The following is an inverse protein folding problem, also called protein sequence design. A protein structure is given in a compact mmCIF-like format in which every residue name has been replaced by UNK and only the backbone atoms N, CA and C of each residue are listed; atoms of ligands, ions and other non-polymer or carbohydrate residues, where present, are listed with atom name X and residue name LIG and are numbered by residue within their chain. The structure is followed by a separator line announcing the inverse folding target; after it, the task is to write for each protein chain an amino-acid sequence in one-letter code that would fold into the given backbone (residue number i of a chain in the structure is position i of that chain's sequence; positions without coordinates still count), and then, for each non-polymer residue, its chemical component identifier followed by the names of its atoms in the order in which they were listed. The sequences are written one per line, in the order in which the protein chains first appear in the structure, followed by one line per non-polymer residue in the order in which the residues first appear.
data_IF_295221134222
#
_entry.id   IF_295221134222
#
_cell.length_a   1.000
_cell.length_b   1.000
_cell.length_c   1.000
_cell.angle_alpha   90.00
_cell.angle_beta   90.00
_cell.angle_gamma   90.00
#
_symmetry.space_group_name_H-M   'P 1'
#
loop_
_entity.id
_entity.type
_entity.pdbx_description
1 polymer ?
#
# COMPACT_ATOMS: atom_id res chain seq x y z
N UNK A 1 -56.49 -29.84 -32.94
CA UNK A 1 -55.31 -30.37 -31.98
C UNK A 1 -54.28 -29.37 -32.04
N UNK A 2 -54.82 -29.01 -30.61
CA UNK A 2 -53.85 -27.35 -30.00
C UNK A 2 -52.66 -28.19 -29.39
N UNK A 3 -51.69 -28.04 -30.10
CA UNK A 3 -50.14 -27.66 -29.73
C UNK A 3 -49.81 -27.06 -28.22
N UNK A 4 -49.63 -27.65 -26.94
CA UNK A 4 -49.57 -26.85 -26.17
C UNK A 4 -47.87 -26.58 -25.82
N UNK A 5 -47.50 -24.97 -25.91
CA UNK A 5 -45.95 -24.82 -25.80
C UNK A 5 -45.46 -25.19 -23.98
N UNK A 6 -44.27 -26.17 -24.11
CA UNK A 6 -44.03 -26.91 -23.12
C UNK A 6 -43.31 -25.70 -22.29
N UNK A 7 -43.45 -24.77 -21.68
CA UNK A 7 -42.29 -23.53 -20.49
C UNK A 7 -41.24 -24.38 -20.09
N UNK A 8 -40.11 -24.88 -20.17
CA UNK A 8 -39.23 -25.09 -19.57
C UNK A 8 -38.27 -23.74 -18.36
N UNK A 9 -38.72 -23.97 -17.43
CA UNK A 9 -37.58 -23.11 -16.47
C UNK A 9 -35.95 -22.88 -17.22
N UNK A 10 -35.62 -21.66 -17.16
CA UNK A 10 -34.17 -21.51 -17.25
C UNK A 10 -33.40 -22.83 -16.31
N UNK A 11 -31.81 -23.44 -17.15
CA UNK A 11 -30.94 -23.69 -16.22
C UNK A 11 -30.48 -22.70 -14.88
N UNK A 12 -30.15 -23.19 -14.23
CA UNK A 12 -29.69 -22.53 -12.68
C UNK A 12 -28.27 -22.26 -13.40
N UNK A 13 -27.82 -20.77 -13.63
CA UNK A 13 -26.29 -20.11 -14.00
C UNK A 13 -25.60 -20.87 -12.96
N UNK A 14 -24.73 -21.50 -13.31
CA UNK A 14 -23.16 -21.77 -12.89
C UNK A 14 -22.31 -21.25 -12.86
N UNK A 15 -21.60 -20.20 -12.24
CA UNK A 15 -20.09 -19.33 -12.44
C UNK A 15 -19.46 -20.32 -12.50
N UNK A 16 -18.88 -20.43 -13.55
CA UNK A 16 -17.55 -21.34 -13.84
C UNK A 16 -16.01 -20.11 -14.40
N UNK A 17 -15.14 -20.36 -13.47
CA UNK A 17 -14.08 -19.79 -13.42
C UNK A 17 -13.43 -20.25 -14.94
N UNK A 18 -13.52 -19.12 -16.01
CA UNK A 18 -12.85 -19.69 -17.21
C UNK A 18 -11.30 -18.81 -17.32
N UNK A 19 -10.49 -18.70 -16.25
CA UNK A 19 -9.55 -18.27 -16.50
C UNK A 19 -8.66 -19.39 -16.47
N UNK A 20 -8.18 -19.32 -18.04
CA UNK A 20 -7.05 -20.76 -18.16
C UNK A 20 -5.83 -20.48 -17.23
N UNK A 21 -5.50 -21.75 -16.30
CA UNK A 21 -4.17 -21.82 -16.10
C UNK A 21 -2.77 -21.36 -16.88
N UNK A 22 -2.78 -20.39 -17.26
CA UNK A 22 -1.49 -19.65 -17.62
C UNK A 22 -0.67 -19.98 -16.80
N UNK A 23 0.23 -21.17 -17.02
CA UNK A 23 1.80 -21.47 -16.68
C UNK A 23 2.06 -20.73 -15.32
N UNK A 24 2.47 -21.17 -14.54
CA UNK A 24 2.64 -21.44 -13.13
C UNK A 24 4.25 -19.83 -13.36
N UNK A 25 3.51 -18.77 -13.25
CA UNK A 25 4.77 -17.55 -13.97
C UNK A 25 4.58 -16.58 -12.21
N UNK A 26 5.26 -16.61 -11.26
CA UNK A 26 4.70 -16.12 -10.06
C UNK A 26 4.62 -14.66 -9.86
N UNK A 27 4.36 -13.96 -9.17
CA UNK A 27 3.11 -12.76 -8.78
C UNK A 27 2.66 -11.83 -9.89
N UNK A 28 1.46 -11.88 -10.29
CA UNK A 28 1.04 -10.22 -10.73
C UNK A 28 2.09 -9.19 -10.56
N UNK A 29 2.74 -8.70 -11.27
CA UNK A 29 3.69 -7.53 -11.07
C UNK A 29 2.53 -6.12 -10.83
N UNK A 30 2.69 -5.80 -9.51
CA UNK A 30 2.49 -4.28 -9.59
C UNK A 30 3.38 -2.97 -10.17
N UNK A 31 3.21 -2.33 -11.17
CA UNK A 31 3.84 -1.14 -11.57
C UNK A 31 3.36 -0.07 -10.83
N UNK A 32 3.84 0.78 -10.16
CA UNK A 32 3.62 1.85 -9.22
C UNK A 32 3.94 3.04 -10.38
N UNK A 33 2.86 4.36 -10.68
CA UNK A 33 3.40 4.96 -11.70
C UNK A 33 3.64 6.76 -10.68
N UNK A 34 2.83 6.61 -9.41
CA UNK A 34 2.91 7.65 -8.46
C UNK A 34 2.60 7.26 -7.24
N UNK A 35 3.40 7.82 -6.21
CA UNK A 35 2.80 7.67 -5.07
C UNK A 35 3.15 8.95 -4.23
N UNK A 36 2.50 9.28 -3.87
CA UNK A 36 2.01 10.18 -2.86
C UNK A 36 1.00 10.38 -1.60
N UNK A 37 1.90 10.52 0.19
CA UNK A 37 1.75 11.11 1.04
C UNK A 37 1.09 12.22 1.53
N UNK A 38 -0.14 12.32 1.74
CA UNK A 38 -1.53 13.38 2.15
C UNK A 38 -1.28 13.76 3.17
N UNK A 39 -2.18 15.02 3.81
CA UNK A 39 -2.45 14.92 5.33
C UNK A 39 -2.30 13.86 6.19
N UNK A 40 -2.40 14.28 7.83
CA UNK A 40 -2.53 13.09 8.48
C UNK A 40 -3.99 12.81 9.24
N UNK A 41 -4.77 12.26 9.71
CA UNK A 41 -5.69 12.81 10.63
C UNK A 41 -5.07 12.18 11.92
N UNK A 42 -5.81 13.09 12.66
CA UNK A 42 -4.64 12.67 14.10
C UNK A 42 -6.78 12.33 14.96
N UNK A 43 -6.36 10.96 15.14
CA UNK A 43 -7.07 9.79 16.08
C UNK A 43 -6.77 10.01 17.22
N UNK A 44 -7.60 10.46 18.20
CA UNK A 44 -8.22 10.59 19.62
C UNK A 44 -8.59 9.56 20.08
N UNK A 45 -7.77 8.28 20.25
CA UNK A 45 -8.25 6.98 21.15
C UNK A 45 -8.25 7.32 22.72
N UNK A 46 -9.35 6.46 23.30
CA UNK A 46 -9.57 7.21 24.77
C UNK A 46 -8.18 6.95 25.62
N UNK A 47 -6.95 6.15 25.63
CA UNK A 47 -5.84 6.16 25.93
C UNK A 47 -4.42 6.50 25.13
N UNK A 48 -4.87 6.94 24.17
CA UNK A 48 -3.58 7.43 23.26
C UNK A 48 -4.31 8.30 22.04
N UNK A 49 -3.15 9.47 21.51
CA UNK A 49 -3.90 10.19 20.22
C UNK A 49 -2.56 9.74 19.56
N UNK A 50 -2.62 9.60 18.08
CA UNK A 50 -1.86 9.16 17.04
C UNK A 50 -2.25 9.57 15.80
N UNK A 51 -1.10 10.00 14.94
CA UNK A 51 -1.54 10.09 13.40
C UNK A 51 -1.43 9.17 12.71
N UNK A 52 -2.86 9.46 11.70
CA UNK A 52 -3.13 8.55 10.39
C UNK A 52 -2.55 8.67 9.07
N UNK A 53 -2.07 8.77 8.14
CA UNK A 53 -1.65 9.21 6.98
C UNK A 53 -1.87 8.54 6.04
N UNK A 54 -2.64 9.28 4.79
CA UNK A 54 -3.23 9.31 4.05
C UNK A 54 -2.65 8.84 2.63
N UNK A 55 -2.36 7.96 2.34
CA UNK A 55 -1.34 7.25 0.68
C UNK A 55 -2.04 7.12 0.11
N UNK A 56 -1.98 7.49 -1.36
CA UNK A 56 -2.21 7.97 -2.51
C UNK A 56 -1.62 6.81 -3.55
N UNK A 57 -1.60 5.74 -4.02
CA UNK A 57 -0.85 5.03 -5.29
C UNK A 57 -1.34 5.13 -6.49
N UNK A 58 -0.93 5.13 -7.88
CA UNK A 58 -1.11 5.30 -8.93
C UNK A 58 -0.50 3.90 -9.40
N UNK A 59 -0.89 3.43 -10.41
CA UNK A 59 -0.57 2.29 -10.74
C UNK A 59 -0.65 2.05 -12.40
N UNK A 60 0.45 1.84 -12.78
CA UNK A 60 0.57 1.99 -14.55
C UNK A 60 -0.61 0.84 -15.05
N UNK A 61 -0.96 1.47 -16.33
CA UNK A 61 -2.35 0.82 -17.25
C UNK A 61 -1.75 -0.63 -17.04
N UNK A 62 -2.75 -1.48 -16.95
CA UNK A 62 -2.35 -2.87 -17.55
C UNK A 62 -2.62 -3.15 -19.33
N UNK A 63 -3.39 -2.51 -19.93
CA UNK A 63 -3.93 -2.30 -20.80
C UNK A 63 -4.13 -1.09 -21.96
N UNK A 64 -4.02 -0.87 -23.16
CA UNK A 64 -4.34 0.43 -23.37
C UNK A 64 -5.64 0.66 -23.95
N UNK A 65 -7.02 -0.31 -23.64
CA UNK A 65 -8.05 0.06 -23.70
C UNK A 65 -9.13 0.77 -22.04
N UNK A 66 -8.10 1.45 -21.53
CA UNK A 66 -9.29 1.78 -20.91
C UNK A 66 -8.41 3.96 -20.07
N UNK A 67 -8.69 4.21 -19.67
CA UNK A 67 -8.46 5.97 -19.90
C UNK A 67 -7.88 6.29 -18.65
N UNK A 68 -8.13 5.34 -17.82
CA UNK A 68 -8.06 4.99 -16.38
C UNK A 68 -6.86 4.62 -15.89
N UNK A 69 -5.84 5.24 -15.07
CA UNK A 69 -4.42 4.14 -14.53
C UNK A 69 -5.80 3.97 -12.75
N UNK A 70 -5.50 2.68 -12.44
CA UNK A 70 -5.70 2.23 -11.56
C UNK A 70 -5.25 2.92 -10.15
N UNK A 71 -6.17 3.31 -9.00
CA UNK A 71 -5.86 4.00 -7.95
C UNK A 71 -5.80 3.17 -6.77
N UNK A 72 -4.94 2.68 -5.56
CA UNK A 72 -4.79 2.24 -4.14
C UNK A 72 -5.21 3.40 -3.51
N UNK A 73 -6.19 3.50 -2.28
CA UNK A 73 -5.76 4.45 -1.50
C UNK A 73 -5.49 3.98 0.27
N UNK A 74 -4.59 4.08 0.59
CA UNK A 74 -4.22 3.48 2.15
C UNK A 74 -4.40 4.51 3.22
N UNK A 75 -4.12 4.21 4.70
CA UNK A 75 -4.48 4.54 5.90
C UNK A 75 -3.03 4.13 6.98
N UNK A 76 -1.89 4.57 6.99
CA UNK A 76 -1.37 3.92 8.03
C UNK A 76 -0.84 4.94 8.79
N UNK A 77 -0.31 4.41 10.26
CA UNK A 77 0.54 5.50 11.24
C UNK A 77 2.03 5.00 10.90
N UNK A 78 2.75 5.81 11.74
CA UNK A 78 4.06 5.89 11.23
C UNK A 78 5.07 4.63 11.66
N UNK A 79 3.93 4.01 12.87
CA UNK A 79 4.28 2.65 14.15
C UNK A 79 4.31 1.52 12.29
N UNK A 80 3.27 2.22 11.22
CA UNK A 80 2.78 0.63 10.19
C UNK A 80 4.41 0.80 9.07
N UNK A 81 5.20 1.92 8.52
CA UNK A 81 6.25 2.29 8.20
C UNK A 81 7.28 1.77 8.53
N UNK A 82 7.43 1.73 9.85
CA UNK A 82 8.30 1.18 10.73
C UNK A 82 9.04 -0.36 11.09
N UNK A 83 7.37 -0.80 10.90
CA UNK A 83 7.71 -2.80 10.62
C UNK A 83 7.45 -2.72 9.31
N UNK A 84 7.09 -2.28 8.07
CA UNK A 84 7.32 -2.65 6.98
C UNK A 84 9.08 -2.52 6.46
N UNK A 85 9.58 -1.32 6.98
CA UNK A 85 10.71 -1.03 7.12
C UNK A 85 11.55 -2.45 7.26
N UNK A 86 11.25 -2.78 8.62
CA UNK A 86 11.92 -3.61 9.16
C UNK A 86 11.43 -5.29 8.62
N UNK A 87 10.55 -5.27 7.74
CA UNK A 87 9.97 -6.37 6.54
C UNK A 87 10.74 -6.92 5.64
N UNK A 88 10.87 -5.63 5.00
CA UNK A 88 11.92 -5.00 4.06
C UNK A 88 13.23 -6.03 4.02
N UNK A 89 14.03 -5.06 5.40
CA UNK A 89 15.47 -5.38 5.55
C UNK A 89 15.37 -7.17 5.55
N UNK A 90 14.61 -7.25 6.58
CA UNK A 90 14.71 -8.72 7.11
C UNK A 90 14.33 -9.50 5.72
N UNK A 91 13.72 -9.50 4.68
CA UNK A 91 13.22 -10.31 3.47
C UNK A 91 14.57 -9.70 2.57
N UNK A 92 14.82 -8.99 2.30
CA UNK A 92 15.85 -8.39 1.07
C UNK A 92 17.46 -8.92 1.44
N UNK A 93 17.68 -9.38 -0.04
CA UNK A 93 19.13 -9.68 0.14
C UNK A 93 20.14 -8.34 0.74
N UNK A 94 21.67 -8.73 0.93
CA UNK A 94 22.20 -7.77 1.86
C UNK A 94 22.72 -6.80 0.89
N UNK A 95 22.85 -6.85 -1.03
CA UNK A 95 23.18 -5.87 -1.43
C UNK A 95 22.11 -4.69 -1.48
N UNK A 96 20.59 -5.45 -1.88
CA UNK A 96 20.00 -4.65 -1.60
C UNK A 96 19.19 -4.08 -0.38
N UNK A 97 19.48 -4.14 0.94
CA UNK A 97 18.87 -3.68 1.67
C UNK A 97 19.61 -2.01 1.97
N UNK A 98 20.70 -1.78 1.31
CA UNK A 98 21.74 -0.30 1.01
C UNK A 98 20.49 0.63 0.18
N UNK A 99 19.84 0.32 -0.12
CA UNK A 99 18.90 0.63 -1.37
C UNK A 99 17.26 1.42 -0.46
N UNK A 100 17.23 0.73 0.48
CA UNK A 100 16.14 1.36 1.24
C UNK A 100 16.73 2.23 2.34
N UNK A 101 15.72 3.40 2.01
CA UNK A 101 16.11 4.46 2.87
C UNK A 101 15.65 4.46 4.27
N UNK A 102 16.02 5.62 4.84
CA UNK A 102 15.65 5.80 6.43
C UNK A 102 14.29 6.81 6.38
N UNK A 103 13.60 5.77 7.34
CA UNK A 103 12.29 6.38 7.66
C UNK A 103 12.77 8.05 8.82
N UNK A 104 12.01 8.72 8.61
CA UNK A 104 11.91 10.16 9.56
C UNK A 104 12.00 9.65 10.82
N UNK A 105 12.66 10.54 11.61
CA UNK A 105 13.06 10.33 12.74
C UNK A 105 11.63 9.91 13.90
N UNK A 106 12.15 9.47 14.33
CA UNK A 106 11.02 9.78 15.73
C UNK A 106 10.98 10.70 16.89
N UNK A 107 10.00 10.87 17.68
CA UNK A 107 9.92 12.29 18.28
C UNK A 107 11.57 12.02 19.50
N UNK A 108 12.32 13.01 19.11
CA UNK A 108 13.19 13.43 19.70
C UNK A 108 13.10 12.63 21.47
N UNK A 109 14.04 11.79 22.04
CA UNK A 109 14.04 11.13 23.55
C UNK A 109 13.89 12.61 24.22
N UNK A 110 14.90 13.91 24.14
CA UNK A 110 14.45 15.25 24.87
C UNK A 110 13.68 15.46 25.15
N UNK A 111 12.64 15.45 23.79
CA UNK A 111 10.94 15.99 23.27
C UNK A 111 10.10 14.86 24.38
N UNK A 112 10.39 13.97 24.48
CA UNK A 112 9.72 13.10 24.60
C UNK A 112 8.60 12.94 26.03
N UNK A 113 9.21 14.07 26.77
CA UNK A 113 8.13 14.61 27.64
C UNK A 113 7.31 15.54 27.65
N UNK A 114 7.35 16.17 26.46
CA UNK A 114 6.45 16.77 25.75
C UNK A 114 5.81 16.46 24.24
N UNK A 115 5.70 15.06 24.40
CA UNK A 115 5.64 14.27 23.58
C UNK A 115 4.36 14.64 22.88
N UNK A 116 3.33 14.77 22.59
CA UNK A 116 2.31 15.80 22.43
C UNK A 116 2.09 16.52 21.62
N UNK A 117 2.80 17.78 22.12
CA UNK A 117 3.22 18.59 21.54
C UNK A 117 4.16 18.86 20.35
N UNK A 118 5.43 18.25 20.53
CA UNK A 118 6.59 18.01 19.88
C UNK A 118 5.61 16.98 18.00
N UNK A 119 4.81 15.52 18.82
CA UNK A 119 4.57 15.14 17.74
C UNK A 119 2.76 15.30 16.65
N UNK A 120 2.41 16.88 17.55
CA UNK A 120 1.39 17.13 16.60
C UNK A 120 1.51 18.64 15.99
N UNK A 121 3.00 19.18 16.02
CA UNK A 121 3.23 20.64 15.66
C UNK A 121 3.33 19.94 14.08
N UNK A 122 2.66 21.15 13.71
CA UNK A 122 2.25 21.37 12.08
C UNK A 122 3.58 21.02 11.20
N UNK A 123 4.61 21.83 11.69
CA UNK A 123 5.94 21.89 10.98
C UNK A 123 6.90 20.15 10.83
N UNK A 124 6.51 19.26 12.16
CA UNK A 124 7.09 18.32 12.21
C UNK A 124 6.25 17.49 11.58
N UNK A 125 4.92 17.13 11.63
CA UNK A 125 3.84 16.48 10.69
C UNK A 125 4.70 16.41 9.29
N UNK A 126 4.58 18.16 8.62
CA UNK A 126 4.88 18.02 7.09
C UNK A 126 6.29 17.60 7.32
N UNK A 127 6.95 18.23 7.69
CA UNK A 127 8.51 16.85 7.50
C UNK A 127 8.25 15.45 7.73
N UNK A 128 7.68 14.96 8.60
CA UNK A 128 7.09 13.56 8.75
C UNK A 128 6.81 13.10 7.52
N UNK A 129 5.29 13.86 6.62
CA UNK A 129 4.89 13.38 5.47
C UNK A 129 5.80 13.36 3.94
N UNK A 130 6.75 14.15 4.42
CA UNK A 130 7.85 14.35 2.85
C UNK A 130 8.93 13.23 3.47
N UNK A 131 9.15 12.54 4.46
CA UNK A 131 9.91 11.79 4.44
C UNK A 131 9.20 10.29 4.03
N UNK A 132 8.15 10.16 4.87
CA UNK A 132 7.40 8.85 4.38
C UNK A 132 7.13 9.19 2.90
N UNK A 133 6.89 9.98 2.32
CA UNK A 133 6.37 10.18 0.55
C UNK A 133 7.91 9.54 0.02
N UNK A 134 9.07 10.07 0.47
CA UNK A 134 10.58 9.87 -0.14
C UNK A 134 10.93 8.23 0.25
N UNK A 135 10.41 7.70 1.06
CA UNK A 135 10.70 6.29 1.52
C UNK A 135 9.87 5.29 0.76
N UNK A 136 8.49 5.67 0.23
CA UNK A 136 7.77 5.05 -0.29
C UNK A 136 7.94 5.05 -1.91
N UNK A 137 8.31 6.49 -2.52
CA UNK A 137 8.73 6.57 -3.68
C UNK A 137 10.15 5.89 -4.17
N UNK A 138 11.18 6.23 -3.12
CA UNK A 138 12.34 5.07 -3.38
C UNK A 138 12.29 3.50 -3.12
N UNK A 139 11.17 3.05 -2.58
CA UNK A 139 10.89 2.04 -2.33
C UNK A 139 9.78 0.89 -3.31
N UNK A 140 8.81 1.77 -3.74
CA UNK A 140 7.64 1.13 -4.36
C UNK A 140 7.85 1.71 -6.27
N UNK A 141 8.85 2.78 -6.50
CA UNK A 141 9.06 2.81 -7.82
C UNK A 141 10.25 2.17 -7.90
N UNK A 142 10.94 1.14 -7.22
CA UNK A 142 12.33 0.66 -7.77
C UNK A 142 11.70 -0.88 -7.93
N UNK A 143 12.46 -1.07 -9.39
CA UNK A 143 12.16 -2.67 -9.48
C UNK A 143 12.52 -3.56 -9.41
N UNK A 144 13.76 -3.34 -8.82
CA UNK A 144 14.45 -4.53 -8.36
C UNK A 144 14.20 -5.16 -6.57
N UNK A 145 13.64 -3.73 -5.62
CA UNK A 145 13.29 -3.82 -4.68
C UNK A 145 11.53 -4.46 -4.74
N UNK A 146 10.71 -4.20 -5.33
CA UNK A 146 9.57 -4.79 -6.07
C UNK A 146 9.48 -6.20 -5.89
N UNK A 147 10.50 -6.54 -6.70
CA UNK A 147 10.36 -7.78 -7.76
C UNK A 147 11.51 -9.14 -6.59
N UNK A 148 11.73 -8.32 -5.01
CA UNK A 148 12.26 -9.12 -3.83
C UNK A 148 11.91 -9.22 -2.83
N UNK A 149 11.08 -8.11 -2.42
CA UNK A 149 9.89 -7.83 -1.32
C UNK A 149 8.56 -7.99 -1.70
N UNK A 150 7.88 -8.67 -2.58
CA UNK A 150 6.63 -8.38 -3.16
C UNK A 150 5.38 -9.02 -2.14
N UNK A 151 6.17 -9.97 -1.16
CA UNK A 151 5.19 -10.23 0.00
C UNK A 151 4.93 -9.31 1.17
N UNK A 152 6.23 -8.60 1.08
CA UNK A 152 6.21 -7.40 2.22
C UNK A 152 5.48 -6.18 2.08
N UNK A 153 5.65 -6.45 1.02
CA UNK A 153 5.16 -5.08 -0.11
C UNK A 153 3.23 -5.42 0.08
N UNK A 154 2.87 -6.64 -0.18
CA UNK A 154 1.29 -6.79 -0.56
C UNK A 154 1.09 -6.84 0.95
N UNK A 155 1.73 -7.09 2.20
CA UNK A 155 1.06 -7.06 3.55
C UNK A 155 1.14 -5.33 3.81
N UNK A 156 1.76 -4.52 3.07
CA UNK A 156 2.25 -3.39 3.59
C UNK A 156 0.41 -2.70 3.18
N UNK A 157 0.38 -3.68 2.23
CA UNK A 157 -1.05 -2.48 0.97
C UNK A 157 -2.18 -2.92 1.59
N UNK A 158 -2.62 -4.48 2.32
CA UNK A 158 -3.65 -5.08 2.77
C UNK A 158 -3.77 -4.80 3.89
N UNK A 159 -2.86 -4.37 4.80
CA UNK A 159 -3.46 -4.18 6.64
C UNK A 159 -3.25 -2.31 6.74
#
# INVERSE_FOLDING_TARGET
MTQGVQFLAPEPIHLTDNESPAENSPQRSLHFKQITVGDCTIVNGQRSKFSVWQIQLVLSPRSNTGNSSPHIQLYKRYSDFVVFRESLLGSLPPDLRKSVPELPPRVSWYDSWRYQEANFNSSWLARRRAGLEFFLNQVLLNDKLLAKAGTCIRAFLEN
#
